data_IF_396600778080
#
_entry.id   IF_396600778080
#
_cell.length_a   1.000
_cell.length_b   1.000
_cell.length_c   1.000
_cell.angle_alpha   90.00
_cell.angle_beta   90.00
_cell.angle_gamma   90.00
#
_symmetry.space_group_name_H-M   'P 1'
#
loop_
_entity.id
_entity.type
_entity.pdbx_description
1 polymer ?
#
# COMPACT_ATOMS: atom_id res chain seq x y z
N UNK A 1 -66.58 1.12 -10.73
CA UNK A 1 -65.82 -0.17 -9.79
C UNK A 1 -64.59 -0.29 -10.14
N UNK A 2 -63.64 0.44 -9.22
CA UNK A 2 -62.17 0.97 -9.63
C UNK A 2 -61.65 0.03 -8.45
N UNK A 3 -60.81 -0.98 -9.55
CA UNK A 3 -60.06 -1.65 -8.15
C UNK A 3 -58.73 -1.03 -7.92
N UNK A 4 -58.44 -0.66 -6.71
CA UNK A 4 -57.25 -0.27 -5.96
C UNK A 4 -56.29 -1.39 -5.53
N UNK A 5 -55.31 -1.50 -6.49
CA UNK A 5 -54.03 -2.67 -6.06
C UNK A 5 -53.50 -2.03 -4.77
N UNK A 6 -53.47 -2.51 -3.66
CA UNK A 6 -52.77 -2.37 -2.52
C UNK A 6 -51.23 -3.16 -3.17
N UNK A 7 -50.11 -2.14 -3.05
CA UNK A 7 -48.77 -2.56 -3.68
C UNK A 7 -48.38 -2.75 -1.63
N UNK A 8 -48.43 -3.92 -1.38
CA UNK A 8 -47.65 -4.32 0.43
C UNK A 8 -46.44 -3.58 0.21
N UNK A 9 -45.85 -3.74 1.34
CA UNK A 9 -44.50 -2.80 1.64
C UNK A 9 -43.03 -3.88 1.39
N UNK A 10 -42.51 -3.08 0.52
CA UNK A 10 -41.22 -4.13 -0.02
C UNK A 10 -39.98 -3.85 1.24
N UNK A 11 -40.26 -5.10 2.09
CA UNK A 11 -39.17 -5.31 3.22
C UNK A 11 -38.26 -6.10 2.61
N UNK A 12 -37.23 -5.42 1.99
CA UNK A 12 -35.62 -5.78 1.41
C UNK A 12 -34.78 -5.22 2.14
N UNK A 13 -34.74 -5.11 3.77
CA UNK A 13 -33.60 -4.46 3.90
C UNK A 13 -32.55 -5.79 4.20
N UNK A 14 -31.60 -5.86 3.53
CA UNK A 14 -30.71 -6.56 3.15
C UNK A 14 -29.82 -7.10 4.74
N UNK A 15 -30.31 -8.01 5.44
CA UNK A 15 -29.39 -8.58 6.66
C UNK A 15 -28.00 -8.33 6.07
N UNK A 16 -27.27 -7.16 7.03
CA UNK A 16 -25.90 -7.47 7.22
C UNK A 16 -25.37 -8.52 7.57
N UNK A 17 -24.67 -9.73 7.00
CA UNK A 17 -24.14 -10.73 7.09
C UNK A 17 -22.93 -10.25 9.00
N UNK A 18 -22.99 -11.25 9.86
CA UNK A 18 -22.14 -11.07 11.07
C UNK A 18 -20.71 -10.69 10.84
N UNK A 19 -20.26 -11.34 9.67
CA UNK A 19 -18.81 -11.19 8.89
C UNK A 19 -18.84 -9.07 8.90
N UNK A 20 -19.83 -8.56 8.20
CA UNK A 20 -20.10 -7.65 7.79
C UNK A 20 -20.24 -6.03 8.50
N UNK A 21 -20.61 -7.25 10.04
CA UNK A 21 -21.12 -6.14 11.14
C UNK A 21 -19.70 -6.22 11.71
N UNK A 22 -19.15 -7.16 11.60
CA UNK A 22 -17.33 -6.93 12.33
C UNK A 22 -16.38 -6.42 11.54
N UNK A 23 -16.43 -6.34 10.53
CA UNK A 23 -15.66 -5.73 9.67
C UNK A 23 -16.22 -3.78 10.06
N UNK A 24 -17.30 -4.07 9.96
CA UNK A 24 -17.64 -2.10 10.04
C UNK A 24 -16.85 -1.55 11.68
N UNK A 25 -17.53 -2.79 12.71
CA UNK A 25 -17.19 -2.37 14.10
C UNK A 25 -15.63 -2.05 14.17
N UNK A 26 -14.82 -3.48 13.42
CA UNK A 26 -13.18 -3.25 13.16
C UNK A 26 -12.78 -1.75 12.54
N UNK A 27 -13.50 -1.32 11.78
CA UNK A 27 -13.06 0.07 11.04
C UNK A 27 -13.55 1.38 11.67
N UNK A 28 -14.73 0.91 12.59
CA UNK A 28 -14.93 2.03 13.82
C UNK A 28 -14.37 2.15 14.93
N UNK A 29 -13.85 1.14 15.56
CA UNK A 29 -13.07 0.89 16.13
C UNK A 29 -11.28 1.43 16.12
N UNK A 30 -10.84 1.31 15.08
CA UNK A 30 -9.68 1.69 14.43
C UNK A 30 -10.08 3.29 14.00
N UNK A 31 -10.97 3.72 14.05
CA UNK A 31 -10.96 5.30 14.29
C UNK A 31 -11.53 6.12 15.57
N UNK A 32 -12.25 5.18 16.15
CA UNK A 32 -12.34 5.64 17.70
C UNK A 32 -11.33 6.07 18.98
N UNK A 33 -10.48 5.05 18.71
CA UNK A 33 -9.08 5.31 19.00
C UNK A 33 -8.34 6.63 18.97
N UNK A 34 -9.18 7.31 17.88
CA UNK A 34 -8.56 8.66 17.20
C UNK A 34 -9.13 9.87 18.03
N UNK A 35 -9.81 9.80 18.76
CA UNK A 35 -10.46 10.71 19.48
C UNK A 35 -9.67 10.96 21.12
N UNK A 36 -9.75 12.13 21.32
CA UNK A 36 -9.36 13.73 20.97
C UNK A 36 -8.10 14.76 21.75
N UNK A 37 -6.51 14.74 20.59
CA UNK A 37 -5.85 15.69 21.09
C UNK A 37 -6.67 17.52 20.34
N UNK A 38 -7.10 18.26 21.00
CA UNK A 38 -7.41 19.67 20.46
C UNK A 38 -6.61 20.08 19.43
N UNK A 39 -6.53 20.63 18.32
CA UNK A 39 -5.74 21.23 17.30
C UNK A 39 -5.54 22.57 18.35
N UNK A 40 -4.33 23.50 18.35
CA UNK A 40 -4.08 24.11 18.83
C UNK A 40 -4.97 25.56 18.06
N UNK A 41 -5.50 26.29 18.68
CA UNK A 41 -6.46 27.27 18.24
C UNK A 41 -5.01 27.98 17.55
N UNK A 42 -5.77 28.72 16.48
CA UNK A 42 -4.79 29.69 15.71
C UNK A 42 -4.45 30.74 16.73
N UNK A 43 -3.33 31.26 16.70
CA UNK A 43 -3.33 32.60 17.66
C UNK A 43 -3.84 33.56 16.48
N UNK A 44 -4.39 34.83 17.02
CA UNK A 44 -4.75 35.83 16.09
C UNK A 44 -3.19 36.31 15.36
N UNK A 45 -3.74 36.46 14.06
CA UNK A 45 -2.94 37.07 12.75
C UNK A 45 -2.34 39.03 13.54
N UNK A 46 -1.29 39.79 14.23
CA UNK A 46 -0.82 40.66 14.40
C UNK A 46 -2.22 41.53 12.99
N UNK A 47 -2.33 42.70 13.32
CA UNK A 47 -3.16 43.87 12.60
C UNK A 47 -2.00 44.66 11.99
N UNK A 48 -1.85 44.68 10.57
CA UNK A 48 -1.06 45.97 10.01
C UNK A 48 -1.32 46.99 10.70
N UNK A 49 -0.30 47.84 11.10
CA UNK A 49 -0.33 48.96 11.64
C UNK A 49 -0.17 50.15 10.36
N UNK A 50 -1.04 51.50 10.57
CA UNK A 50 -1.28 52.26 9.26
C UNK A 50 0.18 52.81 8.95
N UNK A 51 0.33 53.35 7.82
CA UNK A 51 1.56 53.73 7.32
C UNK A 51 1.76 55.41 7.60
N UNK A 52 2.43 55.87 8.68
CA UNK A 52 2.67 57.30 8.83
C UNK A 52 3.84 57.66 7.88
N UNK A 53 3.19 58.77 6.86
CA UNK A 53 4.01 59.69 6.22
C UNK A 53 5.04 60.02 6.28
N UNK A 54 6.01 59.81 5.21
CA UNK A 54 7.66 60.06 5.03
C UNK A 54 7.67 61.86 4.82
N UNK A 55 8.75 62.26 5.58
CA UNK A 55 9.97 63.11 4.94
C UNK A 55 10.50 64.57 6.58
N UNK A 56 11.56 64.91 6.40
CA UNK A 56 12.49 64.51 5.30
C UNK A 56 14.10 64.83 6.30
N UNK A 57 14.96 64.21 5.64
CA UNK A 57 16.61 64.33 5.96
C UNK A 57 16.90 65.99 6.51
N UNK A 58 17.92 66.09 7.06
CA UNK A 58 19.34 65.94 7.08
C UNK A 58 20.36 66.46 8.18
N UNK A 59 21.41 67.18 8.37
CA UNK A 59 22.40 66.14 9.27
C UNK A 59 23.59 65.68 10.08
N UNK A 60 24.42 65.19 10.35
CA UNK A 60 25.79 65.36 10.92
C UNK A 60 26.17 64.43 12.10
N UNK A 61 27.17 64.11 12.32
CA UNK A 61 28.46 63.29 12.83
C UNK A 61 29.29 64.05 13.84
N UNK A 62 29.77 63.39 14.97
CA UNK A 62 30.34 62.06 14.98
C UNK A 62 30.60 61.49 16.69
N UNK A 63 30.96 60.35 16.72
CA UNK A 63 32.20 60.12 17.53
C UNK A 63 32.23 58.79 18.53
N UNK A 64 33.07 57.99 18.26
CA UNK A 64 34.24 56.96 19.28
C UNK A 64 33.25 56.24 20.11
N UNK A 65 34.25 54.81 19.47
CA UNK A 65 35.11 53.85 20.34
C UNK A 65 34.20 52.44 20.76
N UNK A 66 34.87 50.98 20.25
CA UNK A 66 34.68 49.91 20.99
C UNK A 66 35.54 49.90 21.93
N UNK A 67 35.50 48.58 23.07
CA UNK A 67 36.14 47.69 22.65
C UNK A 67 35.26 46.40 23.37
N UNK A 68 35.42 45.32 22.51
CA UNK A 68 35.57 43.49 22.58
C UNK A 68 35.51 43.24 24.38
N UNK A 69 34.92 41.75 24.15
CA UNK A 69 35.16 41.16 25.59
C UNK A 69 34.58 39.28 25.61
N UNK A 70 35.33 38.35 24.71
CA UNK A 70 35.77 37.33 25.05
C UNK A 70 35.03 36.02 25.68
N UNK A 71 34.72 35.30 25.51
CA UNK A 71 34.42 33.84 26.25
C UNK A 71 36.23 33.32 26.26
N UNK A 72 36.24 32.00 26.51
CA UNK A 72 36.35 30.75 27.08
C UNK A 72 35.41 29.91 27.62
N UNK A 73 35.73 28.73 26.87
CA UNK A 73 35.51 27.16 27.67
C UNK A 73 36.84 26.77 27.17
N UNK A 74 37.66 25.69 27.96
CA UNK A 74 37.56 24.47 28.84
C UNK A 74 37.36 23.89 29.59
N UNK A 75 36.78 22.50 30.63
CA UNK A 75 37.76 21.50 30.95
C UNK A 75 36.39 20.82 31.84
N UNK A 76 36.79 19.30 32.07
CA UNK A 76 36.21 18.03 32.43
C UNK A 76 37.53 17.32 33.21
N UNK A 77 37.04 15.72 33.92
CA UNK A 77 36.05 15.73 34.93
C UNK A 77 36.28 15.28 35.87
N UNK A 78 35.15 15.00 36.95
CA UNK A 78 35.80 13.92 38.30
C UNK A 78 33.95 13.43 38.81
N UNK A 79 34.17 12.06 38.90
CA UNK A 79 33.70 11.28 40.15
C UNK A 79 32.50 11.34 40.48
N UNK A 80 32.07 10.23 41.31
CA UNK A 80 31.74 8.88 41.18
C UNK A 80 30.34 8.73 41.91
N UNK A 81 30.07 6.84 42.73
CA UNK A 81 28.77 6.52 43.14
C UNK A 81 27.62 6.19 42.00
N UNK A 82 27.51 5.05 41.40
CA UNK A 82 27.49 3.67 41.90
C UNK A 82 26.19 3.31 43.04
N UNK A 83 24.92 3.29 42.21
CA UNK A 83 24.36 2.11 43.14
C UNK A 83 23.47 1.16 42.07
N UNK A 84 23.00 0.00 42.88
CA UNK A 84 23.38 -1.02 43.13
C UNK A 84 22.10 -2.13 42.02
N UNK A 85 22.37 -3.08 41.35
CA UNK A 85 21.53 -4.58 40.58
C UNK A 85 20.58 -4.80 41.58
N UNK A 86 19.86 -5.23 41.37
CA UNK A 86 19.32 -6.96 41.07
C UNK A 86 18.70 -7.53 40.31
N UNK A 87 19.10 -8.41 39.21
CA UNK A 87 18.18 -9.17 38.49
C UNK A 87 18.43 -10.63 38.83
N UNK A 88 18.16 -11.91 38.34
CA UNK A 88 16.81 -12.03 37.69
C UNK A 88 15.71 -12.71 38.40
N UNK A 89 14.94 -13.49 38.14
CA UNK A 89 14.07 -15.08 38.78
C UNK A 89 13.00 -15.27 37.57
N UNK A 90 13.15 -16.05 37.17
CA UNK A 90 12.73 -17.35 36.29
C UNK A 90 11.29 -17.31 35.44
N UNK A 91 11.56 -18.06 34.24
CA UNK A 91 10.84 -18.52 33.48
C UNK A 91 10.64 -19.56 34.08
N UNK A 92 9.57 -20.36 33.99
CA UNK A 92 9.32 -21.84 33.56
C UNK A 92 9.60 -22.07 32.12
N UNK A 93 10.29 -23.58 31.80
CA UNK A 93 9.99 -24.24 30.85
C UNK A 93 9.01 -25.67 30.56
N UNK A 94 8.85 -26.09 29.48
CA UNK A 94 7.35 -26.48 29.26
C UNK A 94 7.08 -27.88 29.60
N UNK A 95 6.17 -28.58 30.28
CA UNK A 95 6.37 -29.88 30.92
C UNK A 95 5.70 -30.56 29.24
N UNK A 96 6.50 -32.11 29.64
CA UNK A 96 6.07 -33.10 28.32
C UNK A 96 5.98 -34.51 29.11
N UNK A 97 6.01 -35.01 28.34
CA UNK A 97 5.28 -37.19 28.26
C UNK A 97 3.85 -36.99 28.77
N UNK A 98 2.96 -37.85 28.05
CA UNK A 98 3.63 -38.65 27.19
C UNK A 98 1.82 -39.48 26.61
N UNK A 99 2.12 -40.32 25.75
CA UNK A 99 1.46 -41.85 25.20
C UNK A 99 0.18 -41.70 25.51
N UNK A 100 -0.76 -41.29 24.30
CA UNK A 100 -1.37 -42.95 24.08
C UNK A 100 -1.06 -43.55 22.53
N UNK A 101 -0.53 -44.66 22.81
CA UNK A 101 -0.51 -45.75 21.31
C UNK A 101 -1.39 -46.28 21.06
N UNK A 102 -2.58 -46.20 19.94
CA UNK A 102 -3.12 -47.22 19.62
C UNK A 102 -3.05 -47.54 17.85
N UNK A 103 -2.83 -48.70 17.52
CA UNK A 103 -2.26 -48.97 16.72
C UNK A 103 -3.74 -49.63 15.69
N UNK A 104 -4.02 -49.27 14.86
CA UNK A 104 -4.06 -50.58 13.27
C UNK A 104 -4.39 -50.00 12.29
N UNK A 105 -3.48 -50.85 11.06
CA UNK A 105 -3.34 -50.31 9.65
C UNK A 105 -4.79 -50.55 8.94
N UNK A 106 -4.19 -51.02 7.32
CA UNK A 106 -4.92 -49.80 6.73
C UNK A 106 -5.79 -50.90 5.63
N UNK A 107 -6.94 -50.78 4.82
CA UNK A 107 -7.67 -50.97 3.57
C UNK A 107 -7.23 -50.15 2.20
N UNK A 108 -6.49 -50.33 1.13
CA UNK A 108 -6.19 -50.20 0.13
C UNK A 108 -7.73 -50.70 -0.54
N UNK A 109 -8.15 -49.55 -1.69
CA UNK A 109 -8.73 -50.19 -2.69
C UNK A 109 -7.93 -49.63 -4.20
N UNK A 110 -7.94 -50.19 -5.29
CA UNK A 110 -7.14 -50.67 -6.67
C UNK A 110 -7.70 -49.60 -7.20
N UNK A 111 -7.10 -48.97 -7.89
CA UNK A 111 -7.53 -48.47 -9.62
C UNK A 111 -7.84 -49.74 -10.18
N UNK A 112 -8.31 -49.94 -11.73
CA UNK A 112 -8.29 -49.97 -12.48
C UNK A 112 -8.00 -49.39 -13.81
N UNK A 113 -6.65 -49.19 -14.47
CA UNK A 113 -5.85 -48.58 -16.01
C UNK A 113 -6.86 -49.40 -17.03
N UNK A 114 -6.44 -49.00 -17.99
CA UNK A 114 -6.17 -49.79 -19.50
C UNK A 114 -5.23 -49.34 -20.10
N UNK A 115 -4.20 -50.05 -20.01
CA UNK A 115 -3.13 -49.92 -21.17
C UNK A 115 -3.52 -50.58 -22.54
N UNK A 116 -3.13 -50.24 -23.90
CA UNK A 116 -1.60 -49.73 -24.14
C UNK A 116 -1.61 -49.82 -25.83
N UNK A 117 -0.89 -48.95 -26.36
CA UNK A 117 -0.52 -49.64 -27.55
C UNK A 117 -0.43 -47.82 -28.63
N UNK A 118 1.57 -47.52 -28.49
CA UNK A 118 2.15 -46.86 -29.25
C UNK A 118 1.90 -47.71 -30.53
N UNK A 119 1.84 -47.26 -31.71
CA UNK A 119 1.95 -47.61 -33.25
C UNK A 119 2.57 -46.27 -33.87
N UNK A 120 3.28 -46.37 -34.53
CA UNK A 120 4.01 -45.24 -35.46
C UNK A 120 3.41 -45.40 -37.18
N UNK A 121 2.91 -44.54 -38.02
CA UNK A 121 2.67 -44.29 -39.15
C UNK A 121 2.32 -45.10 -40.32
N UNK A 122 1.44 -44.98 -41.06
CA UNK A 122 1.47 -45.89 -42.53
C UNK A 122 0.72 -44.40 -43.11
N UNK A 123 1.66 -43.68 -44.21
CA UNK A 123 1.34 -43.04 -44.92
C UNK A 123 -0.35 -43.44 -46.08
N UNK A 124 -1.49 -42.68 -46.15
CA UNK A 124 -2.63 -42.82 -46.99
C UNK A 124 -2.47 -41.10 -48.05
N UNK A 125 -2.40 -41.88 -49.17
CA UNK A 125 -3.06 -41.04 -50.46
C UNK A 125 -4.42 -40.41 -50.37
N UNK A 126 -5.18 -39.73 -49.97
CA UNK A 126 -6.57 -39.68 -50.22
C UNK A 126 -7.08 -38.33 -50.46
N UNK A 127 -7.21 -37.90 -52.28
CA UNK A 127 -7.83 -36.70 -52.64
C UNK A 127 -8.86 -36.41 -52.16
N UNK A 128 -9.06 -35.27 -51.25
CA UNK A 128 -10.55 -34.35 -51.19
C UNK A 128 -10.13 -33.10 -51.39
N UNK A 129 -10.17 -32.75 -51.78
CA UNK A 129 -10.65 -31.00 -52.56
C UNK A 129 -12.27 -30.62 -51.55
N UNK A 130 -11.96 -30.17 -50.75
CA UNK A 130 -12.97 -29.46 -50.57
C UNK A 130 -12.13 -28.14 -49.43
N UNK A 131 -11.86 -26.82 -50.16
CA UNK A 131 -11.54 -25.30 -49.49
C UNK A 131 -12.66 -25.37 -48.60
N UNK A 132 -12.19 -25.50 -46.99
CA UNK A 132 -12.29 -24.20 -46.33
C UNK A 132 -10.93 -23.93 -45.19
N UNK A 133 -10.45 -23.48 -45.76
CA UNK A 133 -9.30 -22.63 -44.70
C UNK A 133 -9.61 -21.84 -43.72
N UNK A 134 -10.14 -22.07 -42.71
CA UNK A 134 -10.55 -21.39 -41.60
C UNK A 134 -9.01 -20.89 -41.03
N UNK A 135 -8.94 -19.42 -41.81
CA UNK A 135 -8.20 -18.73 -41.08
C UNK A 135 -8.83 -18.15 -39.58
N UNK A 136 -7.92 -19.09 -38.40
CA UNK A 136 -7.61 -18.90 -37.15
C UNK A 136 -7.23 -17.51 -37.39
N UNK A 137 -7.67 -16.60 -37.75
CA UNK A 137 -6.88 -15.24 -37.27
C UNK A 137 -6.78 -15.10 -35.15
N UNK A 138 -5.45 -15.38 -35.49
CA UNK A 138 -4.85 -14.82 -33.75
C UNK A 138 -5.26 -13.45 -33.71
N UNK A 139 -6.63 -12.87 -33.42
CA UNK A 139 -6.72 -11.40 -32.65
C UNK A 139 -5.87 -11.46 -31.28
N UNK A 140 -5.00 -12.44 -31.47
CA UNK A 140 -4.66 -11.99 -30.13
C UNK A 140 -2.92 -11.23 -30.20
N UNK A 141 -2.11 -10.94 -31.16
CA UNK A 141 -1.42 -10.55 -31.39
C UNK A 141 -1.00 -9.20 -31.58
N UNK A 142 -2.01 -8.60 -31.27
CA UNK A 142 -1.60 -6.34 -31.08
C UNK A 142 -1.54 -6.37 -29.52
N UNK A 143 -2.68 -6.79 -28.74
CA UNK A 143 -3.09 -6.42 -27.12
C UNK A 143 -1.60 -6.68 -26.22
N UNK A 144 -1.33 -8.03 -26.73
CA UNK A 144 0.12 -9.09 -26.27
C UNK A 144 1.54 -8.33 -26.57
N UNK A 145 1.56 -7.70 -27.53
CA UNK A 145 2.90 -6.75 -27.40
C UNK A 145 3.08 -5.31 -27.18
N UNK A 146 2.09 -4.93 -26.50
CA UNK A 146 2.17 -4.23 -25.00
C UNK A 146 2.14 -4.52 -23.79
N UNK A 147 2.01 -5.76 -23.87
CA UNK A 147 2.38 -6.55 -22.60
C UNK A 147 4.18 -6.64 -21.87
N UNK A 148 4.12 -5.72 -20.42
CA UNK A 148 5.70 -5.36 -19.98
C UNK A 148 5.66 -7.47 -19.69
N UNK A 149 6.50 -7.55 -20.17
CA UNK A 149 7.07 -8.90 -19.15
C UNK A 149 7.49 -9.11 -18.06
N UNK A 150 7.37 -9.90 -17.08
CA UNK A 150 8.19 -10.24 -15.75
C UNK A 150 9.55 -9.98 -15.62
N UNK A 151 9.94 -8.52 -14.63
CA UNK A 151 11.11 -9.11 -14.71
C UNK A 151 11.89 -10.16 -14.22
N UNK A 152 13.04 -10.52 -14.68
CA UNK A 152 13.98 -11.62 -14.43
C UNK A 152 14.01 -11.29 -13.06
N UNK A 153 14.45 -13.27 -12.58
CA UNK A 153 15.13 -13.29 -11.40
C UNK A 153 16.55 -12.64 -10.85
N UNK A 154 16.53 -11.32 -11.12
CA UNK A 154 17.77 -10.67 -10.79
C UNK A 154 18.53 -11.29 -9.32
N UNK A 155 19.62 -11.47 -8.89
CA UNK A 155 20.29 -11.63 -7.67
C UNK A 155 19.96 -10.30 -6.47
N UNK A 156 19.01 -9.96 -6.09
CA UNK A 156 18.43 -8.79 -5.14
C UNK A 156 17.78 -9.97 -3.99
N UNK A 157 18.32 -9.53 -2.94
CA UNK A 157 17.53 -10.66 -2.15
C UNK A 157 16.74 -9.79 -1.14
N UNK A 158 15.46 -10.09 -1.21
CA UNK A 158 14.26 -9.41 -0.76
C UNK A 158 13.66 -9.77 0.54
N UNK A 159 13.64 -9.12 1.29
CA UNK A 159 13.06 -9.07 2.88
C UNK A 159 11.58 -9.49 2.87
N UNK A 160 10.69 -8.52 2.66
CA UNK A 160 9.53 -8.19 2.73
C UNK A 160 8.65 -8.73 1.26
N UNK A 161 9.21 -8.62 -0.12
CA UNK A 161 8.98 -9.47 -1.48
C UNK A 161 9.27 -10.81 -1.09
N UNK A 162 8.57 -11.73 -0.29
CA UNK A 162 8.49 -13.16 -0.50
C UNK A 162 8.41 -13.44 -2.34
N UNK A 163 8.91 -14.44 -2.26
CA UNK A 163 8.68 -15.65 -3.49
C UNK A 163 7.26 -15.62 -4.26
N UNK A 164 6.34 -16.18 -3.28
CA UNK A 164 4.93 -15.85 -3.53
C UNK A 164 4.20 -14.65 -3.56
N UNK A 165 4.58 -13.69 -2.78
CA UNK A 165 4.22 -11.78 -3.77
C UNK A 165 4.78 -11.84 -4.92
N UNK A 166 5.58 -11.87 -5.19
CA UNK A 166 6.81 -11.62 -5.83
C UNK A 166 6.02 -12.28 -7.59
N UNK A 167 5.74 -13.88 -7.47
CA UNK A 167 4.80 -14.18 -8.53
C UNK A 167 3.65 -13.54 -8.64
N UNK A 168 2.66 -13.15 -7.43
CA UNK A 168 1.38 -12.57 -7.09
C UNK A 168 1.76 -11.52 -8.26
N UNK A 169 2.52 -10.28 -8.18
CA UNK A 169 2.93 -9.47 -8.90
C UNK A 169 3.11 -9.69 -10.38
N UNK A 170 3.82 -10.03 -10.73
CA UNK A 170 4.48 -11.00 -12.42
C UNK A 170 3.28 -11.20 -12.64
N UNK A 171 2.47 -12.60 -12.28
CA UNK A 171 1.29 -12.97 -12.89
C UNK A 171 0.31 -12.03 -13.67
N UNK A 172 0.23 -10.48 -13.22
CA UNK A 172 -0.78 -9.31 -13.87
C UNK A 172 -0.39 -9.19 -14.92
N UNK A 173 -1.31 -9.04 -15.87
CA UNK A 173 -0.77 -8.31 -17.58
C UNK A 173 -0.69 -7.21 -17.42
N UNK A 174 0.36 -6.63 -17.08
CA UNK A 174 0.87 -5.41 -17.05
C UNK A 174 0.80 -4.56 -18.71
N UNK A 175 0.38 -3.59 -19.00
CA UNK A 175 0.49 -2.82 -20.14
C UNK A 175 1.23 -1.66 -20.24
N UNK A 176 2.37 -1.62 -21.14
CA UNK A 176 3.41 -0.90 -21.40
C UNK A 176 2.97 0.50 -21.03
N UNK A 177 3.54 1.75 -21.01
CA UNK A 177 3.65 2.98 -20.68
C UNK A 177 2.51 3.13 -20.09
N UNK A 178 1.75 2.34 -19.30
CA UNK A 178 0.37 3.36 -18.47
C UNK A 178 0.94 3.77 -16.80
N UNK A 179 1.85 2.88 -16.61
CA UNK A 179 1.83 3.40 -14.96
C UNK A 179 3.02 4.48 -15.27
N UNK A 180 3.03 5.59 -14.83
CA UNK A 180 3.29 7.10 -14.67
C UNK A 180 4.04 7.30 -13.62
N UNK A 181 3.34 6.90 -12.59
CA UNK A 181 3.21 7.56 -11.05
C UNK A 181 2.56 6.49 -9.95
N UNK A 182 3.78 6.53 -9.34
CA UNK A 182 3.15 5.42 -7.34
C UNK A 182 3.53 6.70 -6.54
N UNK A 183 1.90 6.34 -6.19
CA UNK A 183 1.33 7.64 -4.95
C UNK A 183 0.92 6.73 -3.87
N UNK A 184 2.38 7.64 -2.83
CA UNK A 184 2.19 6.75 -1.07
C UNK A 184 0.75 7.59 -0.70
N UNK A 185 0.24 6.46 0.18
CA UNK A 185 -0.68 6.94 1.06
C UNK A 185 -0.56 6.62 2.32
N UNK A 186 -1.30 7.04 3.36
CA UNK A 186 -1.87 6.16 4.56
C UNK A 186 -2.96 5.73 4.55
N UNK A 187 -3.83 5.05 5.54
CA UNK A 187 -5.13 4.76 5.70
C UNK A 187 -5.66 5.88 6.57
N UNK A 188 -4.89 6.83 7.29
CA UNK A 188 -5.67 7.42 8.64
C UNK A 188 -5.92 6.43 9.45
N UNK A 189 -6.06 5.37 9.73
CA UNK A 189 -6.08 4.52 10.64
C UNK A 189 -5.01 4.19 11.51
N UNK A 190 -5.19 3.79 12.71
CA UNK A 190 -4.15 3.19 13.61
C UNK A 190 -4.16 1.69 13.23
N UNK A 191 -5.20 0.94 12.86
CA UNK A 191 -4.83 -0.46 12.65
C UNK A 191 -6.40 -0.63 11.43
N UNK A 192 -5.59 -2.12 10.62
CA UNK A 192 -6.42 -2.16 9.44
C UNK A 192 -5.18 -3.05 9.26
N UNK A 193 -5.89 -3.76 7.45
CA UNK A 193 -5.53 -4.59 6.51
C UNK A 193 -6.27 -4.45 5.33
N UNK A 194 -5.76 -5.24 4.24
CA UNK A 194 -6.75 -4.80 2.99
C UNK A 194 -7.82 -5.53 2.86
N UNK A 195 -8.37 -6.50 3.66
CA UNK A 195 -9.85 -6.86 4.06
C UNK A 195 -10.45 -5.98 4.27
N UNK A 196 -10.06 -5.22 5.55
CA UNK A 196 -10.88 -4.26 6.38
C UNK A 196 -10.88 -3.15 4.98
N UNK A 197 -10.24 -2.49 4.84
CA UNK A 197 -10.34 -1.27 3.96
C UNK A 197 -10.97 -1.60 2.44
N UNK A 198 -11.08 -3.03 1.89
CA UNK A 198 -11.72 -3.01 0.85
C UNK A 198 -13.36 -2.95 1.58
N UNK A 199 -13.86 -4.03 2.66
CA UNK A 199 -14.98 -3.81 3.11
C UNK A 199 -15.53 -2.13 2.91
N UNK A 200 -14.70 -1.21 3.78
CA UNK A 200 -15.17 -0.18 3.90
C UNK A 200 -15.05 0.54 2.51
N UNK A 201 -14.11 0.46 1.80
CA UNK A 201 -14.11 0.93 0.16
C UNK A 201 -15.51 0.70 -0.57
N UNK A 202 -16.26 -0.68 -0.10
CA UNK A 202 -17.11 -1.44 -1.39
C UNK A 202 -18.04 -1.13 -0.32
N UNK A 203 -18.57 -1.33 0.78
CA UNK A 203 -19.73 -0.88 1.18
C UNK A 203 -20.29 0.50 1.88
N UNK A 204 -19.30 1.53 2.44
CA UNK A 204 -19.52 2.04 2.90
C UNK A 204 -19.32 3.59 1.97
N UNK A 205 -18.00 3.47 1.37
CA UNK A 205 -17.80 4.26 0.47
C UNK A 205 -18.44 4.19 -1.03
N UNK A 206 -19.42 2.94 -1.43
CA UNK A 206 -19.85 2.65 -2.75
C UNK A 206 -19.03 2.38 -3.79
N UNK A 207 -17.41 2.06 -3.49
CA UNK A 207 -16.84 1.65 -4.13
C UNK A 207 -16.96 0.74 -5.31
N UNK A 208 -17.47 0.41 -6.25
CA UNK A 208 -17.91 -0.81 -6.67
C UNK A 208 -16.93 -2.31 -6.97
N UNK A 209 -15.36 -1.57 -7.62
CA UNK A 209 -14.29 -2.09 -7.35
C UNK A 209 -13.52 -2.60 -6.12
N UNK A 210 -13.97 -2.40 -4.49
CA UNK A 210 -14.05 -2.36 -3.14
C UNK A 210 -12.40 -1.61 -2.84
N UNK A 211 -11.43 -2.10 -2.70
CA UNK A 211 -10.84 -1.38 -1.87
C UNK A 211 -9.76 -0.35 -3.17
N UNK A 212 -9.41 0.57 -2.76
CA UNK A 212 -8.81 1.82 -3.52
C UNK A 212 -7.38 1.62 -4.09
N UNK A 213 -7.04 1.27 -3.27
CA UNK A 213 -4.96 0.77 -3.36
C UNK A 213 -5.31 0.03 -4.48
N UNK A 214 -3.94 -0.36 -4.53
CA UNK A 214 -3.34 -1.49 -5.58
C UNK A 214 -2.59 -2.21 -4.35
N UNK A 215 -1.98 -1.90 -3.68
CA UNK A 215 -1.52 -2.46 -2.28
C UNK A 215 -1.33 -1.87 -1.00
N UNK A 216 -1.57 -2.90 0.03
CA UNK A 216 -1.65 -2.51 1.31
C UNK A 216 -0.25 -2.65 2.09
N UNK A 217 0.12 -2.21 3.00
CA UNK A 217 1.57 -2.44 3.98
C UNK A 217 0.95 -2.33 5.06
N UNK A 218 1.08 -3.54 5.74
CA UNK A 218 0.53 -3.87 7.29
C UNK A 218 1.23 -3.25 8.21
N UNK A 219 1.27 -2.92 9.79
CA UNK A 219 2.29 -2.42 10.54
C UNK A 219 2.20 -3.19 11.84
N UNK A 220 1.52 -4.38 11.32
CA UNK A 220 1.96 -5.35 12.31
C UNK A 220 0.35 -5.28 13.36
N UNK A 221 -0.85 -4.46 13.02
CA UNK A 221 -2.04 -4.83 13.71
C UNK A 221 -2.95 -5.50 13.46
N UNK A 222 -3.36 -5.70 12.14
CA UNK A 222 -4.74 -6.61 11.43
C UNK A 222 -4.64 -7.39 10.35
N UNK A 223 -2.56 -6.85 10.08
CA UNK A 223 -1.36 -7.88 9.29
C UNK A 223 -0.15 -7.82 9.78
N UNK A 224 0.85 -8.54 9.19
CA UNK A 224 1.98 -8.78 9.75
C UNK A 224 2.61 -7.00 9.82
N UNK A 225 3.51 -6.69 10.18
CA UNK A 225 4.55 -5.75 9.91
C UNK A 225 5.50 -5.63 8.97
N UNK A 226 5.54 -4.92 7.74
CA UNK A 226 6.12 -5.09 6.87
C UNK A 226 5.04 -5.34 5.44
N UNK A 227 3.62 -6.33 6.28
CA UNK A 227 3.18 -7.40 5.10
C UNK A 227 2.76 -6.50 4.28
N UNK A 228 2.69 -6.85 2.56
CA UNK A 228 2.67 -6.42 1.78
C UNK A 228 1.09 -7.22 1.23
N UNK A 229 0.07 -6.81 1.16
CA UNK A 229 -0.89 -7.55 0.83
C UNK A 229 -1.21 -6.96 -0.67
N UNK A 230 -2.06 -7.46 -1.67
CA UNK A 230 -2.17 -6.92 -3.18
C UNK A 230 -3.58 -7.35 -3.45
N UNK A 231 -3.68 -5.64 -3.52
CA UNK A 231 -5.30 -5.82 -3.88
C UNK A 231 -6.12 -6.21 -5.27
N UNK A 232 -6.80 -6.37 -5.31
CA UNK A 232 -7.35 -6.53 -6.75
C UNK A 232 -7.54 -5.56 -7.77
N UNK A 233 -6.98 -4.60 -7.35
CA UNK A 233 -6.74 -3.40 -8.54
C UNK A 233 -5.67 -4.04 -9.55
N UNK A 234 -4.75 -4.46 -8.53
CA UNK A 234 -3.03 -5.06 -8.82
C UNK A 234 -3.58 -6.19 -10.15
N UNK A 235 -3.99 -7.15 -9.32
CA UNK A 235 -4.43 -8.51 -10.35
C UNK A 235 -4.96 -8.05 -11.27
N UNK A 236 -6.05 -7.07 -11.51
CA UNK A 236 -7.05 -7.43 -12.65
C UNK A 236 -6.47 -5.67 -13.26
N UNK A 237 -5.42 -5.46 -13.06
CA UNK A 237 -4.82 -3.86 -13.65
C UNK A 237 -5.93 -2.90 -13.69
N UNK A 238 -6.79 -2.96 -13.13
CA UNK A 238 -8.11 -1.86 -13.12
C UNK A 238 -7.53 -0.60 -12.53
N UNK A 239 -8.14 0.82 -12.74
CA UNK A 239 -7.91 1.94 -12.26
C UNK A 239 -7.81 1.96 -10.92
N UNK A 240 -7.14 2.96 -10.26
CA UNK A 240 -7.32 3.40 -8.47
C UNK A 240 -8.35 3.91 -8.56
N UNK A 241 -8.62 3.73 -6.98
CA UNK A 241 -9.81 5.10 -6.83
C UNK A 241 -8.88 5.67 -5.33
N UNK A 242 -7.95 6.11 -5.43
CA UNK A 242 -7.24 6.73 -4.37
C UNK A 242 -6.50 8.23 -4.20
N UNK A 243 -7.25 8.38 -5.77
CA UNK A 243 -6.58 10.11 -6.22
C UNK A 243 -8.04 10.57 -6.45
N UNK A 244 -8.59 12.03 -6.41
CA UNK A 244 -9.42 12.78 -6.75
C UNK A 244 -9.34 13.22 -8.05
N UNK A 245 -9.02 12.18 -9.14
CA UNK A 245 -8.87 12.43 -10.36
C UNK A 245 -8.84 11.00 -10.91
N UNK A 246 -9.89 10.91 -12.33
CA UNK A 246 -9.67 9.53 -12.53
C UNK A 246 -8.78 9.15 -14.11
N UNK A 247 -8.00 10.32 -14.37
CA UNK A 247 -6.88 10.54 -15.06
C UNK A 247 -5.62 9.69 -14.14
N UNK A 248 -5.48 10.26 -13.04
CA UNK A 248 -4.49 9.79 -12.20
C UNK A 248 -5.04 8.34 -11.59
N UNK A 249 -5.76 8.30 -11.22
CA UNK A 249 -6.35 6.95 -10.84
C UNK A 249 -5.84 5.76 -12.14
N UNK A 250 -6.32 6.46 -13.34
CA UNK A 250 -5.56 5.76 -14.58
C UNK A 250 -4.31 5.20 -15.08
N UNK A 251 -3.63 6.32 -14.79
CA UNK A 251 -2.12 6.16 -14.96
C UNK A 251 -1.03 5.70 -13.24
N UNK A 252 -2.00 5.31 -12.14
CA UNK A 252 -0.95 5.74 -10.63
C UNK A 252 -1.28 4.54 -10.33
N UNK A 253 -0.37 3.84 -9.33
CA UNK A 253 -0.17 2.85 -8.78
C UNK A 253 -0.30 3.63 -7.25
N UNK A 254 -1.39 3.09 -6.28
CA UNK A 254 -1.66 3.63 -5.18
C UNK A 254 -1.17 2.32 -4.17
N UNK A 255 -0.51 2.85 -3.40
CA UNK A 255 -0.03 1.89 -2.30
C UNK A 255 -0.27 2.89 -0.49
N UNK A 256 -0.72 2.06 0.15
CA UNK A 256 -1.38 2.40 1.18
C UNK A 256 -0.88 2.07 2.66
N UNK A 257 0.41 2.16 3.35
CA UNK A 257 0.52 2.09 4.42
C UNK A 257 -0.55 2.01 5.85
N UNK A 258 -0.57 0.98 6.52
CA UNK A 258 -1.73 0.96 7.83
C UNK A 258 -1.23 2.15 9.18
N UNK A 259 -1.59 3.39 8.35
CA UNK A 259 -1.33 4.22 9.74
C UNK A 259 -1.60 5.30 9.96
N UNK A 260 -1.73 6.22 10.61
CA UNK A 260 -2.13 8.08 10.63
C UNK A 260 -0.76 8.70 10.94
N UNK A 261 -0.09 9.11 10.11
CA UNK A 261 1.05 9.77 10.05
C UNK A 261 1.00 10.89 10.25
N UNK A 262 -0.46 11.57 10.95
CA UNK A 262 -0.21 13.17 11.52
C UNK A 262 0.29 13.06 12.50
N UNK A 263 0.32 11.74 13.49
CA UNK A 263 0.28 11.66 14.54
C UNK A 263 1.76 10.43 15.04
N UNK A 264 1.91 9.34 14.39
CA UNK A 264 2.95 8.34 14.29
C UNK A 264 4.09 8.42 13.01
N UNK A 265 5.01 7.90 13.39
CA UNK A 265 6.16 7.57 12.15
C UNK A 265 5.85 6.12 11.55
N UNK A 266 5.76 5.72 9.90
CA UNK A 266 5.82 4.55 9.71
C UNK A 266 6.56 3.44 10.47
N UNK A 267 6.31 2.39 11.05
CA UNK A 267 7.42 1.38 11.52
C UNK A 267 8.58 1.54 9.98
N UNK A 268 10.15 1.04 11.03
CA UNK A 268 10.86 0.50 10.21
C UNK A 268 10.53 -0.75 9.21
N UNK A 269 10.00 -1.34 9.45
CA UNK A 269 9.02 -2.82 8.39
C UNK A 269 8.42 -2.02 7.44
N UNK A 270 7.32 -1.24 7.58
CA UNK A 270 6.45 -0.52 6.51
C UNK A 270 7.84 0.33 6.06
N UNK A 271 8.18 0.95 6.51
CA UNK A 271 9.23 1.92 5.25
C UNK A 271 10.55 1.01 4.59
N UNK A 272 10.78 0.14 5.13
CA UNK A 272 11.69 -1.50 4.22
C UNK A 272 10.87 -1.76 3.29
N UNK A 273 9.72 -2.43 3.55
CA UNK A 273 8.76 -3.00 2.92
C UNK A 273 8.06 -2.17 1.32
N UNK A 274 8.14 -0.77 1.55
CA UNK A 274 7.46 0.69 1.05
C UNK A 274 9.01 0.65 -0.14
N UNK A 275 10.01 0.20 0.29
CA UNK A 275 10.52 0.88 -0.88
C UNK A 275 11.13 -0.34 -1.52
N UNK A 276 11.53 -1.64 -0.95
CA UNK A 276 11.84 -2.82 -1.82
C UNK A 276 10.04 -2.73 -2.70
N UNK A 277 9.20 -2.80 -2.25
CA UNK A 277 7.80 -2.82 -3.51
C UNK A 277 7.91 -1.66 -4.61
N UNK A 278 8.08 -0.33 -4.02
CA UNK A 278 8.35 0.61 -4.95
C UNK A 278 9.61 0.15 -6.10
N UNK A 279 10.87 -0.30 -5.66
CA UNK A 279 11.93 -0.83 -6.49
C UNK A 279 11.41 -1.99 -7.32
N UNK A 280 10.86 -3.15 -6.90
CA UNK A 280 9.73 -4.12 -7.61
C UNK A 280 8.87 -3.14 -8.79
N UNK A 281 8.24 -2.42 -8.70
CA UNK A 281 6.92 -2.05 -9.14
C UNK A 281 7.71 -1.34 -10.40
N UNK A 282 8.65 -0.66 -10.49
CA UNK A 282 9.94 0.19 -11.24
C UNK A 282 10.12 -0.73 -12.24
N UNK A 283 10.67 -2.17 -11.72
CA UNK A 283 11.52 -3.04 -12.36
C UNK A 283 10.20 -3.82 -13.44
N UNK A 284 9.11 -3.95 -12.56
CA UNK A 284 8.20 -4.68 -13.28
C UNK A 284 7.04 -3.88 -14.14
N UNK A 285 6.81 -2.39 -14.26
CA UNK A 285 6.20 -1.70 -14.84
C UNK A 285 7.47 -1.49 -15.71
N UNK A 286 8.07 -1.78 -16.20
CA UNK A 286 9.62 -0.68 -16.80
C UNK A 286 9.74 0.52 -16.68
N UNK A 287 10.46 1.45 -18.02
CA UNK A 287 10.03 2.78 -18.07
C UNK A 287 9.25 2.89 -19.11
N UNK A 288 8.43 4.20 -18.17
CA UNK A 288 7.60 5.01 -19.66
C UNK A 288 8.22 6.22 -19.80
N UNK A 289 8.10 6.56 -21.33
CA UNK A 289 8.83 7.53 -21.92
C UNK A 289 10.27 7.34 -21.58
N UNK A 290 10.84 6.35 -21.11
CA UNK A 290 12.59 6.54 -21.07
C UNK A 290 12.77 6.18 -19.63
N UNK A 291 11.79 6.52 -18.64
CA UNK A 291 12.29 7.22 -17.09
C UNK A 291 11.16 5.76 -16.32
N UNK A 292 11.43 5.86 -15.05
CA UNK A 292 10.95 5.17 -14.46
C UNK A 292 10.04 6.33 -13.91
N UNK A 293 8.66 5.28 -13.20
CA UNK A 293 7.79 5.96 -12.58
C UNK A 293 7.51 6.63 -11.62
N UNK A 294 7.02 7.89 -11.62
CA UNK A 294 7.72 9.17 -10.66
C UNK A 294 6.83 8.37 -9.25
N UNK A 295 7.65 8.92 -8.35
CA UNK A 295 6.87 8.56 -6.74
C UNK A 295 6.61 10.00 -5.78
N UNK A 296 5.30 10.00 -5.57
CA UNK A 296 4.96 10.87 -4.84
C UNK A 296 4.38 10.74 -3.94
N UNK A 297 3.61 10.91 -2.35
CA UNK A 297 3.50 11.59 -1.32
C UNK A 297 1.64 11.75 -2.16
N UNK A 298 0.66 11.15 -1.53
CA UNK A 298 -1.01 11.35 -1.85
C UNK A 298 -1.05 13.26 -2.09
N UNK A 299 -0.60 13.99 -0.88
CA UNK A 299 -0.60 15.63 -1.06
C UNK A 299 0.02 16.22 -2.19
N UNK A 300 1.32 15.75 -2.66
CA UNK A 300 2.15 16.04 -3.34
C UNK A 300 1.34 16.44 -4.72
N UNK A 301 0.51 15.53 -5.22
CA UNK A 301 -0.61 15.42 -6.39
C UNK A 301 -1.64 15.36 -6.42
N UNK A 302 -2.51 15.37 -5.53
CA UNK A 302 -4.49 15.44 -5.66
C UNK A 302 -4.41 16.39 -5.65
N UNK A 303 -5.44 16.71 -6.88
CA UNK A 303 -5.97 17.78 -7.14
C UNK A 303 -7.04 18.71 -5.93
N UNK A 304 -7.37 17.78 -5.01
CA UNK A 304 -8.03 18.26 -3.93
C UNK A 304 -7.29 18.21 -2.62
N UNK A 305 -6.80 19.39 -1.93
CA UNK A 305 -5.79 19.57 -0.44
C UNK A 305 -6.21 18.41 0.10
N UNK A 306 -5.39 17.34 0.70
CA UNK A 306 -4.95 16.52 2.07
C UNK A 306 -4.11 16.52 2.46
N UNK A 307 -4.47 16.10 3.91
CA UNK A 307 -3.04 15.83 4.95
C UNK A 307 -2.20 14.39 4.18
N UNK A 308 -2.62 13.81 3.93
CA UNK A 308 -2.08 12.10 3.24
C UNK A 308 -0.89 12.30 2.76
N UNK A 309 -0.23 11.75 2.59
CA UNK A 309 0.15 10.54 3.99
C UNK A 309 0.50 10.82 4.98
N UNK A 310 0.68 11.86 5.16
CA UNK A 310 0.47 12.31 6.36
C UNK A 310 1.99 13.59 6.92
N UNK A 311 1.95 14.49 7.96
CA UNK A 311 2.85 15.68 8.43
C UNK A 311 4.23 15.00 8.51
N UNK A 312 3.85 13.78 9.24
CA UNK A 312 5.61 13.13 9.84
C UNK A 312 5.65 12.16 9.10
N UNK A 313 5.03 11.88 7.88
CA UNK A 313 5.66 10.57 6.13
C UNK A 313 6.93 11.37 6.10
N UNK A 314 7.66 10.37 5.94
CA UNK A 314 8.85 10.62 5.30
C UNK A 314 9.59 11.09 3.95
N UNK A 315 8.43 12.52 3.23
CA UNK A 315 8.84 12.69 1.95
C UNK A 315 10.41 13.22 1.72
N UNK A 316 10.98 13.70 2.33
CA UNK A 316 12.49 14.15 1.89
C UNK A 316 13.10 12.52 1.87
N UNK A 317 13.14 11.56 2.57
CA UNK A 317 13.01 10.70 1.53
C UNK A 317 12.84 9.89 0.83
N UNK A 318 11.37 9.86 0.26
CA UNK A 318 11.01 9.31 -0.52
C UNK A 318 11.63 9.93 -1.68
N UNK A 319 11.52 11.47 -2.34
CA UNK A 319 11.86 12.01 -3.33
C UNK A 319 14.04 11.53 -3.36
N UNK A 320 14.30 11.25 -2.16
CA UNK A 320 16.40 11.14 -2.61
C UNK A 320 16.04 9.91 -2.83
N UNK A 321 15.60 8.69 -2.16
CA UNK A 321 15.85 7.21 -2.80
C UNK A 321 14.93 7.67 -4.15
N UNK A 322 13.91 7.67 -4.63
CA UNK A 322 13.41 8.10 -6.11
C UNK A 322 13.12 8.82 -6.60
N UNK A 323 14.30 9.96 -7.12
CA UNK A 323 14.14 11.01 -8.00
C UNK A 323 13.35 10.68 -9.57
N UNK A 324 13.03 11.80 -9.87
CA UNK A 324 12.29 12.03 -10.96
C UNK A 324 13.35 11.57 -12.15
#
# INVERSE_FOLDING_TARGET
>A
MVFLLALGPNQGTTQQTDEEKRLRELFLKSREKMEIVPSPTPSPKPTPSPAALRRPFHPASPEAASPKSAQPSPARPSSTQAEEVPSPTASPQPVSAANQTSSASPIQRESPAPTVKKKKHWFFFGKRDDDDSIVVQKSGSEAEKDLVPAPGAGDVRWQYLTPGIRKAIDDARVTRNRWKYVIVHNSGTRQGNARIFDYYHRYVRRMPNGLAYHFVIGNGTSSGNGQIEIGNRWVRQLNGGHVHSDYLNYISIGICLVGDFNRDLPTKAEYEALDELIRYLRRRVGKVDGNYSIVRGHKEINPRPTDCPGNRFPLNWLHRSFPD
#
